data_IF_703765117412
#
_entry.id   IF_703765117412
#
_cell.length_a   1.000
_cell.length_b   1.000
_cell.length_c   1.000
_cell.angle_alpha   90.00
_cell.angle_beta   90.00
_cell.angle_gamma   90.00
#
_symmetry.space_group_name_H-M   'P 1'
#
loop_
_entity.id
_entity.type
_entity.pdbx_description
1 polymer ?
#
# COMPACT_ATOMS: atom_id res chain seq x y z
N UNK A 1 67.32 30.03 -30.31
CA UNK A 1 65.95 30.37 -30.50
C UNK A 1 64.58 29.54 -29.87
N UNK A 2 64.07 30.04 -29.20
CA UNK A 2 63.20 29.31 -28.35
C UNK A 2 61.94 29.43 -29.46
N UNK A 3 61.25 27.39 -28.68
CA UNK A 3 60.22 27.22 -29.16
C UNK A 3 59.31 28.18 -28.69
N UNK A 4 57.91 27.86 -29.63
CA UNK A 4 56.27 28.17 -29.54
C UNK A 4 56.01 27.38 -29.32
N UNK A 5 55.30 26.96 -28.14
CA UNK A 5 54.00 25.86 -27.69
C UNK A 5 52.60 25.95 -28.57
N UNK A 6 52.25 25.29 -28.92
CA UNK A 6 50.58 25.84 -29.10
C UNK A 6 49.64 25.91 -27.59
N UNK A 7 49.06 27.10 -26.99
CA UNK A 7 48.22 27.08 -26.35
C UNK A 7 46.64 26.41 -26.69
N UNK A 8 46.25 25.52 -26.05
CA UNK A 8 45.29 24.36 -26.54
C UNK A 8 44.28 25.59 -25.46
N UNK A 9 43.12 26.10 -26.07
CA UNK A 9 42.04 26.86 -25.06
C UNK A 9 41.03 26.08 -24.83
N UNK A 10 40.82 25.16 -23.33
CA UNK A 10 39.70 24.39 -23.53
C UNK A 10 38.20 25.51 -22.92
N UNK A 11 37.57 25.74 -23.98
CA UNK A 11 35.98 26.40 -24.65
C UNK A 11 35.28 25.56 -23.33
N UNK A 12 35.39 26.01 -21.91
CA UNK A 12 34.22 25.13 -21.28
C UNK A 12 32.91 25.23 -21.68
N UNK A 13 32.06 25.03 -22.10
CA UNK A 13 30.75 25.30 -22.32
C UNK A 13 29.71 25.29 -21.23
N UNK A 14 29.96 26.31 -20.67
CA UNK A 14 28.68 25.97 -19.01
C UNK A 14 26.93 25.60 -19.80
N UNK A 15 26.37 24.29 -19.90
CA UNK A 15 25.44 23.89 -19.79
C UNK A 15 24.81 24.65 -18.52
N UNK A 16 24.10 25.83 -18.34
CA UNK A 16 23.03 26.06 -17.23
C UNK A 16 22.06 24.82 -17.65
N UNK A 17 21.86 24.02 -16.33
CA UNK A 17 20.73 23.42 -16.06
C UNK A 17 19.65 24.39 -16.06
N UNK A 18 18.48 24.71 -16.35
CA UNK A 18 17.43 25.74 -16.16
C UNK A 18 16.74 24.28 -15.60
N UNK A 19 16.78 24.35 -13.67
CA UNK A 19 15.64 23.63 -13.20
C UNK A 19 14.20 24.32 -13.03
N UNK A 20 13.32 23.61 -14.01
CA UNK A 20 12.06 23.85 -14.44
C UNK A 20 11.07 23.64 -12.88
N UNK A 21 11.46 24.55 -12.11
CA UNK A 21 10.01 24.39 -10.89
C UNK A 21 9.13 24.60 -11.42
N UNK A 22 8.22 23.12 -11.71
CA UNK A 22 6.91 23.13 -11.90
C UNK A 22 6.08 22.96 -10.50
N UNK A 23 5.68 24.12 -9.87
CA UNK A 23 5.35 24.48 -8.33
C UNK A 23 4.93 25.32 -8.35
N UNK A 24 3.09 25.95 -8.85
CA UNK A 24 2.76 27.44 -8.13
C UNK A 24 2.02 27.21 -6.83
N UNK A 25 2.31 26.21 -6.04
CA UNK A 25 2.00 26.56 -4.34
C UNK A 25 2.91 27.19 -3.48
N UNK A 26 2.81 28.48 -3.03
CA UNK A 26 3.51 28.91 -2.20
C UNK A 26 4.24 28.03 -0.77
N UNK A 27 5.52 27.90 -1.30
CA UNK A 27 6.24 26.56 0.37
C UNK A 27 5.51 27.30 1.32
N UNK A 28 4.62 26.67 2.40
CA UNK A 28 4.53 26.86 3.13
C UNK A 28 5.75 26.83 4.06
N UNK A 29 6.10 28.19 4.49
CA UNK A 29 6.67 28.16 5.65
C UNK A 29 6.12 27.28 6.86
N UNK A 30 6.91 26.06 7.38
CA UNK A 30 6.31 26.07 8.31
C UNK A 30 6.43 26.66 9.32
N UNK A 31 5.55 27.61 9.92
CA UNK A 31 4.85 28.32 11.21
C UNK A 31 5.27 27.96 12.51
N UNK A 32 5.54 26.41 12.82
CA UNK A 32 5.90 26.05 13.72
C UNK A 32 7.55 26.39 14.03
N UNK A 33 8.67 26.70 14.65
CA UNK A 33 9.67 26.98 15.01
C UNK A 33 9.80 25.53 15.64
N UNK A 34 10.99 24.62 15.97
CA UNK A 34 10.64 23.88 16.97
C UNK A 34 10.42 23.84 18.75
N UNK A 35 9.48 23.93 18.59
CA UNK A 35 8.67 24.22 20.40
C UNK A 35 8.96 23.46 20.76
N UNK A 36 9.59 23.50 22.00
CA UNK A 36 10.35 22.32 22.59
C UNK A 36 9.06 21.74 23.53
N UNK A 37 8.51 20.76 23.45
CA UNK A 37 7.22 20.31 24.28
C UNK A 37 8.43 19.30 25.41
N UNK A 38 8.42 19.67 26.39
CA UNK A 38 9.22 19.02 27.88
C UNK A 38 8.56 17.71 28.31
N UNK A 39 9.25 16.73 28.57
CA UNK A 39 8.42 14.92 28.41
C UNK A 39 7.64 15.75 30.20
N UNK A 40 6.37 15.69 29.65
CA UNK A 40 5.53 16.31 30.58
C UNK A 40 4.76 14.78 31.45
N UNK A 41 5.15 13.81 31.05
CA UNK A 41 4.78 12.28 32.12
C UNK A 41 3.20 12.38 31.40
N UNK A 42 2.46 12.32 30.51
CA UNK A 42 1.08 12.32 30.20
C UNK A 42 1.13 11.97 28.93
N UNK A 43 -0.17 10.85 29.83
CA UNK A 43 -0.48 9.73 28.18
C UNK A 43 -0.50 10.36 27.41
N UNK A 44 -0.29 10.11 25.63
CA UNK A 44 -0.49 10.91 24.67
C UNK A 44 -0.44 12.47 24.77
N UNK A 45 0.33 12.89 25.30
CA UNK A 45 0.43 14.04 25.64
C UNK A 45 -1.01 14.91 25.63
N UNK A 46 -1.67 13.98 26.60
CA UNK A 46 -3.40 14.52 26.75
C UNK A 46 -3.44 14.88 28.62
N UNK A 47 -3.51 16.15 28.79
CA UNK A 47 -3.38 16.63 30.62
C UNK A 47 -4.53 15.44 31.22
N UNK A 48 -4.16 14.75 31.98
CA UNK A 48 -5.04 14.37 33.31
C UNK A 48 -6.50 14.88 33.34
N UNK A 49 -8.02 14.52 32.64
CA UNK A 49 -8.86 15.27 33.09
C UNK A 49 -9.52 16.13 31.51
N UNK A 50 -8.80 16.16 30.92
CA UNK A 50 -9.26 16.97 29.56
C UNK A 50 -9.30 15.49 28.67
N UNK A 51 -10.92 15.97 28.19
CA UNK A 51 -11.50 15.15 27.18
C UNK A 51 -10.46 15.22 25.46
N UNK A 52 -9.87 14.25 24.97
CA UNK A 52 -9.39 13.99 23.70
C UNK A 52 -10.24 15.07 22.95
N UNK A 53 -9.89 15.67 21.95
CA UNK A 53 -10.16 16.40 20.68
C UNK A 53 -10.22 15.51 19.39
N UNK A 54 -11.12 14.65 18.77
CA UNK A 54 -11.15 13.60 17.31
C UNK A 54 -9.96 14.80 16.52
N UNK A 55 -9.05 14.62 16.10
CA UNK A 55 -8.51 14.90 15.04
C UNK A 55 -9.09 14.82 13.35
N UNK A 56 -9.68 15.99 12.55
CA UNK A 56 -10.21 16.27 11.43
C UNK A 56 -9.88 15.16 10.42
N UNK A 57 -8.56 14.04 10.45
CA UNK A 57 -8.52 13.41 9.65
C UNK A 57 -8.33 11.79 10.16
N UNK A 58 -8.83 11.69 11.62
CA UNK A 58 -8.99 10.38 12.49
C UNK A 58 -10.40 9.73 11.95
N UNK A 59 -11.53 10.23 11.45
CA UNK A 59 -12.64 9.88 10.83
C UNK A 59 -12.30 9.22 9.17
N UNK A 60 -11.64 10.01 8.61
CA UNK A 60 -11.19 9.51 7.47
C UNK A 60 -10.31 8.31 7.40
N UNK A 61 -9.52 8.20 8.69
CA UNK A 61 -8.14 7.06 8.72
C UNK A 61 -9.11 5.96 9.33
N UNK A 62 -10.01 6.00 9.75
CA UNK A 62 -10.99 5.01 10.71
C UNK A 62 -11.83 4.09 9.62
N UNK A 63 -12.63 5.47 9.03
CA UNK A 63 -13.72 4.99 8.18
C UNK A 63 -12.97 3.96 6.80
N UNK A 64 -12.20 4.71 6.26
CA UNK A 64 -11.38 4.34 5.02
C UNK A 64 -10.44 3.18 5.53
N UNK A 65 -9.68 2.92 6.38
CA UNK A 65 -8.95 1.71 6.90
C UNK A 65 -9.71 0.37 7.16
N UNK A 66 -10.39 0.81 7.65
CA UNK A 66 -11.39 -0.30 8.83
C UNK A 66 -12.61 -0.67 8.03
N UNK A 67 -12.94 0.41 6.82
CA UNK A 67 -14.38 0.05 6.04
C UNK A 67 -13.17 -0.84 4.85
N UNK A 68 -12.11 -0.53 4.39
CA UNK A 68 -11.67 -1.16 3.29
C UNK A 68 -11.31 -3.35 4.14
N UNK A 69 -10.82 -3.31 5.23
CA UNK A 69 -10.50 -4.12 5.97
C UNK A 69 -11.77 -5.07 5.79
N UNK A 70 -13.12 -4.44 5.84
CA UNK A 70 -14.22 -5.04 6.40
C UNK A 70 -14.48 -5.37 4.22
N UNK A 71 -14.06 -4.73 3.82
CA UNK A 71 -14.60 -4.81 2.27
C UNK A 71 -13.72 -6.13 2.12
N UNK A 72 -12.56 -6.32 1.92
CA UNK A 72 -11.48 -7.01 2.09
C UNK A 72 -12.03 -8.39 2.51
N UNK A 73 -12.82 -8.81 3.69
CA UNK A 73 -12.78 -10.09 4.36
C UNK A 73 -13.94 -9.92 3.96
N UNK A 74 -14.80 -9.27 3.12
CA UNK A 74 -16.74 -9.92 2.52
C UNK A 74 -15.99 -10.57 1.16
N UNK A 75 -14.81 -9.91 0.62
CA UNK A 75 -14.35 -10.38 -0.97
C UNK A 75 -13.90 -11.38 -0.53
N UNK A 76 -12.55 -11.82 0.54
CA UNK A 76 -12.24 -12.64 0.35
C UNK A 76 -12.53 -14.40 0.66
N UNK A 77 -14.22 -13.81 1.71
CA UNK A 77 -14.57 -14.80 2.49
C UNK A 77 -15.81 -15.48 0.81
N UNK A 78 -16.49 -14.49 -0.28
CA UNK A 78 -17.02 -14.65 -0.90
C UNK A 78 -16.47 -14.64 -2.41
N UNK A 79 -15.21 -14.87 -2.38
CA UNK A 79 -14.20 -15.10 -3.94
C UNK A 79 -14.36 -16.32 -4.16
N UNK A 80 -15.18 -16.47 -5.47
CA UNK A 80 -15.51 -17.81 -6.58
C UNK A 80 -14.34 -18.88 -6.27
N UNK A 81 -14.17 -20.34 -5.95
CA UNK A 81 -13.65 -20.92 -5.95
C UNK A 81 -13.10 -21.32 -7.34
N UNK A 82 -11.79 -20.89 -7.84
CA UNK A 82 -10.88 -21.02 -9.05
C UNK A 82 -9.73 -21.61 -8.62
N UNK A 83 -9.46 -22.67 -7.36
CA UNK A 83 -8.53 -23.19 -7.37
C UNK A 83 -8.47 -24.91 -8.18
N UNK A 84 -7.00 -24.59 -8.87
CA UNK A 84 -6.97 -25.99 -9.71
C UNK A 84 -7.06 -27.37 -8.70
N UNK A 85 -6.94 -27.26 -7.41
CA UNK A 85 -7.04 -28.36 -6.89
C UNK A 85 -8.44 -29.12 -6.57
N UNK A 86 -9.85 -27.87 -6.42
CA UNK A 86 -11.09 -28.46 -6.75
C UNK A 86 -11.67 -28.89 -8.13
N UNK A 87 -11.07 -28.71 -8.51
CA UNK A 87 -10.79 -29.07 -10.59
C UNK A 87 -10.37 -30.44 -10.31
N UNK A 88 -9.23 -30.59 -10.02
CA UNK A 88 -8.49 -31.83 -9.73
C UNK A 88 -9.00 -33.06 -8.72
N UNK A 89 -9.50 -32.65 -7.66
CA UNK A 89 -10.11 -33.87 -7.04
C UNK A 89 -11.46 -33.85 -7.74
N UNK A 90 -12.67 -33.32 -8.56
CA UNK A 90 -13.46 -33.63 -9.13
C UNK A 90 -13.35 -34.09 -10.27
N UNK A 91 -11.74 -33.93 -10.93
CA UNK A 91 -11.24 -35.21 -12.06
C UNK A 91 -10.60 -35.79 -11.44
N UNK A 92 -10.16 -36.05 -10.04
CA UNK A 92 -9.75 -37.71 -9.78
C UNK A 92 -11.14 -38.25 -9.19
N UNK A 93 -11.97 -37.63 -9.07
CA UNK A 93 -13.21 -38.49 -8.49
C UNK A 93 -14.07 -39.13 -9.42
N UNK A 94 -14.02 -38.22 -10.75
CA UNK A 94 -14.68 -39.30 -12.04
C UNK A 94 -14.11 -40.25 -12.43
N UNK A 95 -12.47 -40.20 -12.26
CA UNK A 95 -11.50 -41.41 -12.95
C UNK A 95 -12.09 -42.60 -11.82
N UNK A 96 -11.77 -42.11 -10.57
CA UNK A 96 -12.16 -43.26 -9.77
C UNK A 96 -13.91 -44.01 -9.59
N UNK A 97 -15.00 -42.91 -10.01
CA UNK A 97 -15.85 -43.47 -10.23
C UNK A 97 -16.39 -44.54 -11.35
N UNK A 98 -15.43 -44.03 -12.92
CA UNK A 98 -15.52 -45.20 -13.73
C UNK A 98 -14.33 -46.02 -13.56
N UNK A 99 -13.62 -46.58 -12.46
CA UNK A 99 -12.49 -47.74 -12.06
C UNK A 99 -13.82 -48.30 -10.82
N UNK A 100 -15.02 -47.78 -11.05
CA UNK A 100 -16.21 -48.29 -9.87
C UNK A 100 -15.77 -48.52 -8.70
N UNK A 101 -14.57 -48.05 -8.00
CA UNK A 101 -13.78 -48.04 -6.45
C UNK A 101 -14.50 -47.16 -5.47
N UNK A 102 -15.32 -46.26 -6.40
CA UNK A 102 -15.84 -45.21 -5.18
C UNK A 102 -17.50 -45.15 -5.58
N UNK A 103 -18.08 -45.56 -4.14
CA UNK A 103 -19.59 -45.35 -4.53
C UNK A 103 -20.38 -43.57 -4.37
N UNK A 104 -21.29 -43.29 -5.31
CA UNK A 104 -21.87 -41.96 -5.31
C UNK A 104 -22.04 -41.70 -4.26
N UNK A 105 -21.51 -40.65 -3.65
CA UNK A 105 -22.38 -40.11 -2.03
C UNK A 105 -23.35 -39.51 -2.12
N UNK A 106 -24.05 -38.87 -3.46
CA UNK A 106 -25.42 -38.61 -3.54
C UNK A 106 -25.91 -39.75 -3.80
N UNK A 107 -26.68 -41.01 -3.67
CA UNK A 107 -27.31 -41.99 -4.53
C UNK A 107 -28.79 -41.35 -4.44
N UNK A 108 -29.40 -41.75 -5.46
CA UNK A 108 -30.72 -41.10 -5.72
C UNK A 108 -31.86 -41.74 -5.12
N UNK A 109 -32.08 -41.25 -4.27
CA UNK A 109 -33.27 -42.36 -3.61
C UNK A 109 -34.44 -42.48 -4.52
N UNK A 110 -34.71 -43.77 -5.45
CA UNK A 110 -35.65 -44.19 -6.20
C UNK A 110 -36.69 -44.23 -5.20
N UNK A 111 -37.81 -43.62 -5.28
CA UNK A 111 -39.09 -43.45 -5.02
C UNK A 111 -39.99 -45.00 -4.81
#
# INVERSE_FOLDING_TARGET
MPSIRPSVALRALRQTTQTRTLSTTPRRLASHGPEYDPPTGWLFGVKPGEKYQKEGWENIMYIGFFGSFAVFTVAMCFKPDTSIQTWALEEARRRLEVEGILEDPFPEKKP
#
